data_IF_694065415714
#
_entry.id   IF_694065415714
#
_cell.length_a   1.000
_cell.length_b   1.000
_cell.length_c   1.000
_cell.angle_alpha   90.00
_cell.angle_beta   90.00
_cell.angle_gamma   90.00
#
_symmetry.space_group_name_H-M   'P 1'
#
loop_
_entity.id
_entity.type
_entity.pdbx_description
1 polymer ?
#
# COMPACT_ATOMS: atom_id res chain seq x y z
N UNK A 1 7.02 6.59 25.17
CA UNK A 1 6.19 7.09 24.18
C UNK A 1 4.69 6.46 23.81
N UNK A 2 3.38 7.53 23.57
CA UNK A 2 2.26 6.58 23.63
C UNK A 2 2.36 6.78 22.25
N UNK A 3 1.83 4.99 21.99
CA UNK A 3 1.28 4.56 20.39
C UNK A 3 0.24 5.36 20.13
N UNK A 4 0.09 5.29 18.96
CA UNK A 4 -0.51 6.20 18.03
C UNK A 4 -2.12 5.43 18.06
N UNK A 5 -3.20 5.46 18.63
CA UNK A 5 -4.23 5.17 18.59
C UNK A 5 -4.43 4.76 16.92
N UNK A 6 -5.05 3.23 17.14
CA UNK A 6 -6.06 2.75 16.00
C UNK A 6 -6.76 3.48 15.00
N UNK A 7 -7.69 4.60 16.34
CA UNK A 7 -8.18 5.65 15.08
C UNK A 7 -7.54 6.91 14.64
N UNK A 8 -5.83 7.44 14.91
CA UNK A 8 -5.50 8.62 14.02
C UNK A 8 -5.05 8.10 13.05
N UNK A 9 -4.68 6.09 12.71
CA UNK A 9 -4.35 6.03 11.43
C UNK A 9 -5.70 5.43 10.24
N UNK A 10 -6.56 5.62 10.92
CA UNK A 10 -8.02 5.54 10.19
C UNK A 10 -8.90 7.06 9.54
N UNK A 11 -8.14 8.26 9.93
CA UNK A 11 -8.77 9.34 9.78
C UNK A 11 -8.68 9.48 8.54
N UNK A 12 -7.16 9.56 7.99
CA UNK A 12 -6.64 9.62 6.36
C UNK A 12 -7.40 8.94 5.48
N UNK A 13 -7.92 7.36 6.03
CA UNK A 13 -8.63 6.47 4.86
C UNK A 13 -10.04 6.68 4.72
N UNK A 14 -10.56 7.08 5.59
CA UNK A 14 -11.76 7.32 6.29
C UNK A 14 -12.20 8.59 5.07
N UNK A 15 -11.27 10.08 5.44
CA UNK A 15 -11.31 10.66 4.97
C UNK A 15 -11.58 10.72 3.19
N UNK A 16 -9.93 10.00 2.52
CA UNK A 16 -10.64 9.29 1.54
C UNK A 16 -11.66 8.72 1.00
N UNK A 17 -12.05 8.16 1.99
CA UNK A 17 -13.96 7.31 1.06
C UNK A 17 -14.32 8.20 0.89
N UNK A 18 -14.67 9.27 2.33
CA UNK A 18 -15.42 10.24 2.31
C UNK A 18 -15.43 11.19 1.36
N UNK A 19 -14.38 11.70 0.62
CA UNK A 19 -14.37 12.72 -0.47
C UNK A 19 -14.58 11.62 -1.48
N UNK A 20 -15.21 10.86 -1.50
CA UNK A 20 -15.59 10.20 -2.77
C UNK A 20 -17.18 10.46 -3.39
N UNK A 21 -17.47 10.20 -4.41
CA UNK A 21 -18.80 11.01 -4.44
C UNK A 21 -19.85 9.95 -4.34
N UNK A 22 -20.90 9.37 -3.28
CA UNK A 22 -21.74 8.27 -3.18
C UNK A 22 -20.97 7.75 -2.04
N UNK A 23 -20.23 7.75 -1.60
CA UNK A 23 -19.78 7.09 -0.25
C UNK A 23 -20.76 6.45 0.35
N UNK A 24 -21.56 5.70 1.01
CA UNK A 24 -22.43 5.51 1.64
C UNK A 24 -21.75 4.86 3.64
N UNK A 25 -22.48 4.58 4.60
CA UNK A 25 -21.91 3.97 5.86
C UNK A 25 -21.93 2.40 5.55
N UNK A 26 -22.55 1.78 4.67
CA UNK A 26 -22.40 0.49 4.36
C UNK A 26 -20.85 0.20 3.62
N UNK A 27 -20.60 1.16 2.20
CA UNK A 27 -19.23 1.13 1.92
C UNK A 27 -17.78 1.14 2.77
N UNK A 28 -18.01 1.99 4.13
CA UNK A 28 -17.31 2.21 5.36
C UNK A 28 -17.09 1.39 6.38
N UNK A 29 -18.41 0.27 6.28
CA UNK A 29 -18.85 -1.03 6.80
C UNK A 29 -18.13 -1.92 6.27
N UNK A 30 -18.30 -2.20 4.72
CA UNK A 30 -17.01 -3.14 4.24
C UNK A 30 -15.78 -2.71 3.77
N UNK A 31 -15.33 -1.81 4.04
CA UNK A 31 -13.56 -1.37 4.06
C UNK A 31 -12.60 -1.19 5.18
N UNK A 32 -13.38 -0.43 6.04
CA UNK A 32 -12.70 -0.43 7.52
C UNK A 32 -12.50 -2.14 8.25
N UNK A 33 -13.21 -3.02 8.06
CA UNK A 33 -12.82 -4.55 8.23
C UNK A 33 -11.22 -5.01 7.65
N UNK A 34 -11.31 -4.72 6.20
CA UNK A 34 -10.26 -4.90 5.55
C UNK A 34 -9.23 -4.08 5.85
N UNK A 35 -8.90 -2.99 6.50
CA UNK A 35 -7.54 -2.53 7.15
C UNK A 35 -7.18 -3.30 8.32
N UNK A 36 -8.16 -3.63 9.38
CA UNK A 36 -7.69 -4.97 10.18
C UNK A 36 -7.30 -6.10 10.05
N UNK A 37 -7.14 -6.39 8.62
CA UNK A 37 -6.94 -8.07 7.82
C UNK A 37 -5.52 -7.77 7.43
N UNK A 38 -4.30 -7.64 7.76
CA UNK A 38 -3.01 -8.03 7.52
C UNK A 38 -2.89 -8.90 6.11
N UNK A 39 -3.20 -9.93 6.19
CA UNK A 39 -3.14 -10.89 5.02
C UNK A 39 -4.07 -11.05 3.84
N UNK A 40 -5.01 -9.45 3.73
CA UNK A 40 -5.65 -9.74 2.69
C UNK A 40 -7.12 -10.40 2.69
N UNK A 41 -7.08 -11.89 3.39
CA UNK A 41 -8.42 -12.72 4.15
C UNK A 41 -9.62 -11.97 4.29
N UNK A 42 -11.03 -12.54 3.94
CA UNK A 42 -11.72 -11.51 4.42
C UNK A 42 -11.80 -11.87 5.97
N UNK A 43 -11.63 -10.44 6.83
CA UNK A 43 -12.22 -10.61 8.39
C UNK A 43 -13.28 -11.60 8.37
N UNK A 44 -12.55 -12.50 9.75
CA UNK A 44 -13.88 -13.63 10.17
C UNK A 44 -14.69 -11.94 10.91
N UNK A 45 -15.59 -12.06 10.41
CA UNK A 45 -16.84 -11.13 10.64
C UNK A 45 -17.38 -11.90 12.03
N UNK A 46 -16.56 -11.64 13.05
CA UNK A 46 -17.03 -12.34 14.77
C UNK A 46 -17.91 -10.83 15.33
N UNK A 47 -18.98 -11.32 16.45
CA UNK A 47 -19.77 -10.37 17.26
C UNK A 47 -18.45 -9.38 17.61
N UNK A 48 -17.51 -9.76 18.00
CA UNK A 48 -16.37 -8.97 18.47
C UNK A 48 -15.95 -8.04 17.73
N UNK A 49 -15.56 -8.28 16.37
CA UNK A 49 -14.76 -7.40 15.43
C UNK A 49 -15.95 -6.54 15.21
N UNK A 50 -17.08 -7.03 14.99
CA UNK A 50 -18.53 -5.99 14.44
C UNK A 50 -18.72 -5.40 15.27
N UNK A 51 -18.30 -5.27 16.79
CA UNK A 51 -18.11 -4.70 18.12
C UNK A 51 -17.10 -3.56 17.91
N UNK A 52 -15.93 -3.73 17.53
CA UNK A 52 -14.58 -2.78 17.29
C UNK A 52 -14.94 -2.08 16.44
N UNK A 53 -15.22 -2.65 14.93
CA UNK A 53 -15.77 -1.27 13.77
C UNK A 53 -16.94 -0.60 14.22
N UNK A 54 -18.11 -0.99 15.04
CA UNK A 54 -18.95 -0.02 15.23
C UNK A 54 -18.82 1.01 16.24
N UNK A 55 -18.01 0.59 17.52
CA UNK A 55 -17.09 1.72 17.61
C UNK A 55 -16.15 2.34 17.28
N UNK A 56 -15.53 2.02 16.36
CA UNK A 56 -14.69 3.34 15.43
C UNK A 56 -15.51 4.27 14.62
N UNK A 57 -16.66 3.70 14.44
CA UNK A 57 -17.70 4.28 13.16
C UNK A 57 -18.26 5.31 14.38
N UNK A 58 -19.14 4.85 15.05
CA UNK A 58 -19.29 5.68 16.98
C UNK A 58 -18.82 6.72 17.23
N UNK A 59 -17.02 6.33 17.54
CA UNK A 59 -16.21 7.59 17.59
C UNK A 59 -16.20 8.90 16.67
N UNK A 60 -16.24 8.27 14.62
CA UNK A 60 -16.02 8.96 14.22
C UNK A 60 -17.36 10.01 13.77
N UNK A 61 -18.56 9.58 14.25
CA UNK A 61 -19.42 10.14 14.44
C UNK A 61 -19.55 11.17 15.29
N UNK A 62 -19.05 10.65 16.48
CA UNK A 62 -19.35 11.98 17.82
C UNK A 62 -17.76 13.22 17.35
N UNK A 63 -16.90 12.90 17.17
CA UNK A 63 -15.80 13.38 17.41
C UNK A 63 -16.09 14.81 15.85
N UNK A 64 -16.87 14.50 15.01
CA UNK A 64 -17.03 15.40 14.29
C UNK A 64 -16.50 14.94 12.87
N UNK A 65 -16.15 14.17 12.44
CA UNK A 65 -15.04 13.51 11.71
C UNK A 65 -16.44 13.01 10.52
N UNK A 66 -17.03 12.75 10.25
CA UNK A 66 -18.44 12.35 9.38
C UNK A 66 -19.82 12.47 9.95
N UNK A 67 -20.19 12.91 9.29
CA UNK A 67 -21.82 12.97 9.04
C UNK A 67 -22.82 12.50 8.69
N UNK A 68 -23.82 11.57 8.91
CA UNK A 68 -24.71 11.40 8.31
C UNK A 68 -25.64 12.28 7.34
N UNK A 69 -25.49 12.35 6.33
CA UNK A 69 -26.45 13.01 5.06
C UNK A 69 -28.16 12.29 5.01
N UNK A 70 -28.95 12.89 4.01
CA UNK A 70 -30.14 12.36 3.51
C UNK A 70 -29.59 11.50 2.80
N UNK A 71 -30.58 9.84 3.04
CA UNK A 71 -30.16 8.55 2.31
C UNK A 71 -29.29 8.01 3.01
N UNK A 72 -28.48 8.42 3.88
CA UNK A 72 -27.38 7.42 4.37
C UNK A 72 -25.62 7.59 3.50
N UNK A 73 -25.88 8.73 2.51
CA UNK A 73 -25.00 9.10 2.03
C UNK A 73 -24.23 9.73 3.31
N UNK A 74 -22.47 9.28 3.60
CA UNK A 74 -21.87 9.74 4.40
C UNK A 74 -20.80 11.37 4.12
N UNK A 75 -20.86 12.75 4.84
CA UNK A 75 -20.29 13.83 4.38
C UNK A 75 -19.04 13.83 5.58
N UNK A 76 -18.22 14.13 4.93
CA UNK A 76 -17.04 14.82 5.54
C UNK A 76 -17.46 16.62 6.15
N UNK A 77 -17.57 16.56 7.52
CA UNK A 77 -17.60 17.82 8.39
C UNK A 77 -16.10 18.38 7.83
N UNK A 78 -16.10 19.96 7.05
CA UNK A 78 -15.09 20.39 6.83
C UNK A 78 -14.42 21.24 8.41
N UNK A 79 -14.90 21.47 9.13
CA UNK A 79 -14.27 21.73 10.93
C UNK A 79 -13.54 20.83 11.02
N UNK A 80 -13.02 19.28 10.94
CA UNK A 80 -12.32 18.72 11.18
C UNK A 80 -11.10 18.85 10.52
N UNK A 81 -10.72 19.88 9.66
CA UNK A 81 -9.13 19.99 9.22
C UNK A 81 -8.65 20.74 10.72
N UNK A 82 -7.14 20.10 10.42
CA UNK A 82 -6.69 20.70 11.78
C UNK A 82 -6.24 22.00 11.09
N UNK A 83 -6.46 23.26 11.51
CA UNK A 83 -5.60 24.39 11.00
C UNK A 83 -4.17 24.24 10.87
N UNK A 84 -3.38 23.94 10.01
CA UNK A 84 -1.92 24.08 10.02
C UNK A 84 -1.15 24.71 10.69
N UNK A 85 -1.69 25.92 11.97
CA UNK A 85 -1.33 26.43 12.62
C UNK A 85 -1.69 25.98 14.19
N UNK A 86 -1.57 24.40 14.45
CA UNK A 86 -1.74 24.03 16.20
C UNK A 86 -1.42 23.31 15.95
N UNK A 87 -0.63 22.61 15.28
CA UNK A 87 0.80 21.91 15.49
C UNK A 87 2.01 22.64 16.48
N UNK A 88 1.68 23.53 17.28
CA UNK A 88 2.57 24.65 17.61
C UNK A 88 2.22 24.87 19.31
N UNK A 89 2.23 23.92 19.58
CA UNK A 89 1.60 23.93 21.62
C UNK A 89 1.94 22.64 21.94
N UNK A 90 2.82 21.70 22.19
CA UNK A 90 3.57 20.64 22.88
C UNK A 90 5.09 20.29 22.57
N UNK A 91 6.01 20.84 22.57
CA UNK A 91 7.43 20.41 22.41
C UNK A 91 7.77 22.00 23.84
N UNK A 92 7.88 21.52 24.83
CA UNK A 92 8.66 21.77 26.08
C UNK A 92 9.23 20.79 26.78
N UNK A 93 10.58 19.99 26.79
CA UNK A 93 11.25 19.67 27.91
C UNK A 93 11.08 18.13 28.28
N UNK A 94 12.61 17.49 27.23
CA UNK A 94 12.28 15.93 27.21
C UNK A 94 13.90 15.88 26.08
N UNK A 95 14.82 16.15 26.51
CA UNK A 95 15.88 15.76 25.39
C UNK A 95 16.05 14.79 25.20
N UNK A 96 15.72 13.80 24.03
CA UNK A 96 16.04 12.84 23.01
C UNK A 96 17.53 13.58 22.59
N UNK A 97 18.50 12.02 22.26
CA UNK A 97 19.70 13.08 21.80
C UNK A 97 19.24 12.39 20.42
N UNK A 98 20.44 13.32 19.83
CA UNK A 98 20.29 13.49 18.24
C UNK A 98 20.74 12.04 17.82
N UNK A 99 20.52 10.75 17.17
CA UNK A 99 20.32 9.61 16.81
C UNK A 99 21.39 9.73 15.88
N UNK A 100 23.09 10.08 16.00
CA UNK A 100 24.04 10.17 15.08
C UNK A 100 23.46 8.41 14.39
N UNK A 101 22.75 7.99 13.84
CA UNK A 101 22.55 6.79 13.25
C UNK A 101 23.72 6.41 12.24
N UNK A 102 24.70 5.85 12.41
CA UNK A 102 25.71 5.89 11.25
C UNK A 102 25.69 5.30 10.17
N UNK A 103 25.21 6.54 9.59
CA UNK A 103 24.32 6.18 8.01
C UNK A 103 24.82 5.13 6.91
N UNK A 104 24.83 4.04 7.28
CA UNK A 104 25.64 3.18 6.55
C UNK A 104 24.70 1.79 6.50
N UNK A 105 23.81 1.68 7.73
CA UNK A 105 23.40 0.17 7.73
C UNK A 105 22.10 0.19 8.01
N UNK A 106 21.42 -0.34 6.92
CA UNK A 106 20.40 -0.74 6.62
C UNK A 106 19.77 -2.01 7.82
N UNK A 107 20.67 -2.85 8.13
CA UNK A 107 19.98 -3.84 8.91
C UNK A 107 19.53 -3.66 10.08
N UNK A 108 19.84 -2.67 10.97
CA UNK A 108 18.68 -2.00 12.38
C UNK A 108 17.55 -1.68 12.15
N UNK A 109 17.71 -1.01 10.62
CA UNK A 109 15.75 -0.84 10.65
C UNK A 109 15.11 -1.94 10.16
N UNK A 110 15.12 -2.62 9.59
CA UNK A 110 14.75 -4.09 8.92
C UNK A 110 14.56 -4.73 10.26
N UNK A 111 16.07 -4.82 11.16
CA UNK A 111 15.63 -5.75 12.91
C UNK A 111 14.39 -5.00 13.37
N UNK A 112 14.59 -3.93 13.67
CA UNK A 112 13.90 -2.91 14.73
C UNK A 112 12.13 -3.29 13.63
N UNK A 113 12.37 -3.50 12.35
CA UNK A 113 10.51 -3.20 11.86
C UNK A 113 10.18 -4.87 11.74
N UNK A 114 11.15 -5.86 12.58
CA UNK A 114 10.81 -7.21 13.29
C UNK A 114 10.64 -7.65 11.16
N UNK A 115 11.58 -7.42 10.51
CA UNK A 115 11.72 -8.38 9.37
C UNK A 115 12.64 -9.55 9.59
N UNK A 116 12.58 -10.60 9.23
CA UNK A 116 13.69 -11.65 8.77
C UNK A 116 14.66 -11.36 6.86
N UNK A 117 15.57 -11.11 6.92
CA UNK A 117 16.37 -10.70 5.87
C UNK A 117 17.55 -11.07 5.66
N UNK A 118 18.70 -11.35 4.44
CA UNK A 118 19.84 -11.70 4.29
C UNK A 118 20.61 -10.85 4.10
N UNK A 119 21.20 -10.50 4.82
CA UNK A 119 22.65 -9.37 4.43
C UNK A 119 23.21 -9.82 3.64
N UNK A 120 23.12 -9.36 1.91
CA UNK A 120 24.26 -9.27 0.84
C UNK A 120 25.04 -8.33 1.03
N UNK A 121 25.40 -7.21 1.50
CA UNK A 121 26.36 -6.43 1.96
C UNK A 121 26.06 -5.20 3.02
N UNK A 122 26.75 -4.74 3.85
CA UNK A 122 26.28 -3.81 4.84
C UNK A 122 24.96 -2.89 4.44
N UNK A 123 24.86 -2.05 3.47
CA UNK A 123 23.68 -1.44 2.46
C UNK A 123 22.23 -2.18 2.10
N UNK A 124 23.14 -3.36 2.09
CA UNK A 124 21.94 -4.55 0.86
C UNK A 124 21.26 -5.52 1.79
N UNK A 125 20.26 -5.97 1.48
CA UNK A 125 19.66 -7.12 2.14
C UNK A 125 18.31 -7.62 1.18
N UNK A 126 18.53 -8.82 1.25
CA UNK A 126 17.20 -9.90 0.75
C UNK A 126 15.94 -10.47 1.69
N UNK A 127 14.88 -9.50 1.23
CA UNK A 127 13.46 -10.11 2.34
C UNK A 127 12.82 -11.14 1.40
N UNK A 128 12.57 -12.07 1.66
CA UNK A 128 11.06 -13.02 1.33
C UNK A 128 9.82 -12.78 2.14
N UNK A 129 9.13 -12.99 1.10
CA UNK A 129 7.50 -12.55 1.59
C UNK A 129 6.73 -13.68 1.02
N UNK A 130 5.84 -15.02 1.58
CA UNK A 130 4.95 -15.78 1.07
C UNK A 130 3.66 -15.24 0.63
N UNK A 131 3.78 -15.04 -0.49
CA UNK A 131 2.09 -14.35 -1.01
C UNK A 131 1.12 -15.64 -1.35
N UNK A 132 -0.24 -15.57 -1.52
CA UNK A 132 -1.10 -16.91 -2.02
C UNK A 132 -1.05 -16.87 -3.29
N UNK A 133 -0.12 -15.90 -4.64
CA UNK A 133 -0.06 -16.03 -5.57
C UNK A 133 1.18 -16.57 -5.86
N UNK A 134 1.90 -15.84 -4.92
CA UNK A 134 3.24 -16.27 -5.24
C UNK A 134 4.54 -15.72 -4.04
N UNK A 135 5.13 -16.48 -3.89
CA UNK A 135 6.96 -15.80 -3.08
C UNK A 135 7.12 -14.61 -3.49
N UNK A 136 7.57 -13.59 -2.61
CA UNK A 136 8.26 -12.27 -3.37
C UNK A 136 9.54 -12.61 -2.45
N UNK A 137 10.53 -11.85 -3.46
CA UNK A 137 11.65 -11.39 -2.97
C UNK A 137 12.14 -10.04 -3.21
N UNK A 138 12.31 -9.45 -2.05
CA UNK A 138 12.36 -7.84 -2.24
C UNK A 138 14.26 -7.61 -1.96
N UNK A 139 14.53 -7.14 -2.57
CA UNK A 139 15.90 -6.56 -2.79
C UNK A 139 15.96 -5.21 -2.05
N UNK A 140 16.03 -4.52 -0.85
CA UNK A 140 15.58 -3.35 -0.11
C UNK A 140 17.89 -3.22 0.36
N UNK A 141 18.01 -2.10 -0.52
CA UNK A 141 19.37 -1.39 -0.36
C UNK A 141 19.18 0.13 -0.14
N UNK A 142 20.15 0.99 0.84
CA UNK A 142 20.57 2.65 1.13
C UNK A 142 21.36 2.97 0.01
N UNK A 143 21.18 3.74 -0.52
CA UNK A 143 22.14 4.45 -1.57
C UNK A 143 21.43 6.22 -1.58
N UNK A 144 22.51 6.90 -1.48
CA UNK A 144 22.62 8.01 -0.91
C UNK A 144 21.52 8.89 -0.49
N UNK A 145 21.24 7.99 0.51
CA UNK A 145 19.95 9.33 1.44
C UNK A 145 18.84 8.87 1.23
N UNK A 146 19.27 7.44 -0.05
CA UNK A 146 17.55 6.86 -0.28
C UNK A 146 17.97 4.96 0.20
N UNK A 147 16.38 4.94 0.77
CA UNK A 147 15.92 3.58 0.58
C UNK A 147 15.43 2.95 -0.78
N UNK A 148 16.28 2.34 -1.12
CA UNK A 148 15.53 1.76 -2.93
C UNK A 148 15.05 0.15 -2.54
N UNK A 149 14.06 -0.20 -3.06
CA UNK A 149 13.17 -1.52 -2.86
C UNK A 149 13.15 -2.07 -4.41
N UNK A 150 13.61 -3.11 -4.57
CA UNK A 150 13.24 -3.39 -6.40
C UNK A 150 12.93 -4.73 -6.17
N UNK A 151 11.99 -5.81 -6.48
CA UNK A 151 11.81 -6.89 -7.19
C UNK A 151 11.35 -7.36 -8.19
N UNK A 152 11.84 -8.82 -8.64
CA UNK A 152 11.49 -9.04 -9.55
C UNK A 152 10.34 -9.44 -9.87
N UNK A 153 8.85 -9.53 -11.13
CA UNK A 153 7.96 -9.67 -11.23
C UNK A 153 8.28 -10.50 -12.29
N UNK A 154 8.36 -10.78 -13.49
CA UNK A 154 8.52 -11.65 -14.63
C UNK A 154 9.53 -11.75 -15.40
N UNK A 155 9.87 -12.32 -16.35
CA UNK A 155 10.84 -11.90 -17.68
C UNK A 155 9.85 -11.37 -18.66
N UNK A 156 10.13 -10.59 -19.59
CA UNK A 156 9.61 -9.88 -20.56
C UNK A 156 9.22 -11.38 -21.87
N UNK A 157 8.04 -11.40 -22.21
CA UNK A 157 7.64 -12.47 -22.87
C UNK A 157 8.12 -12.10 -24.55
N UNK A 158 8.69 -13.21 -24.86
CA UNK A 158 9.69 -13.60 -26.48
C UNK A 158 8.72 -12.73 -27.30
N UNK A 159 7.54 -13.00 -27.80
CA UNK A 159 6.48 -13.03 -28.64
C UNK A 159 6.79 -11.10 -28.86
N UNK A 160 7.06 -10.38 -29.77
CA UNK A 160 6.74 -9.08 -29.65
C UNK A 160 5.57 -8.19 -29.70
N UNK A 161 4.08 -9.08 -29.70
CA UNK A 161 2.91 -8.51 -29.54
C UNK A 161 2.24 -8.88 -28.07
N UNK A 162 3.09 -9.69 -27.65
CA UNK A 162 2.60 -9.64 -26.31
C UNK A 162 3.59 -8.96 -24.99
N UNK A 163 4.96 -8.53 -25.55
CA UNK A 163 6.09 -7.29 -24.83
C UNK A 163 5.27 -6.15 -25.34
N UNK A 164 4.80 -5.86 -26.52
CA UNK A 164 4.30 -4.37 -27.00
C UNK A 164 3.09 -4.01 -25.65
N UNK A 165 2.17 -4.93 -25.74
CA UNK A 165 1.03 -5.16 -25.08
C UNK A 165 1.10 -5.00 -22.95
N UNK A 166 2.52 -5.32 -22.48
CA UNK A 166 3.42 -5.47 -21.47
C UNK A 166 3.63 -4.53 -20.96
N UNK A 167 4.53 -3.91 -21.99
CA UNK A 167 4.73 -2.17 -22.43
C UNK A 167 4.35 -1.27 -21.99
N UNK A 168 3.01 -1.23 -22.43
CA UNK A 168 1.91 0.08 -23.18
C UNK A 168 1.50 -0.58 -21.28
N UNK A 169 0.75 -1.51 -20.71
CA UNK A 169 0.09 -1.82 -19.41
C UNK A 169 1.51 -1.04 -18.64
N UNK A 170 2.36 -1.33 -18.34
CA UNK A 170 3.62 -0.95 -17.64
C UNK A 170 3.63 1.04 -17.55
N UNK A 171 3.68 1.00 -18.58
CA UNK A 171 3.46 2.58 -18.96
C UNK A 171 2.54 3.27 -18.18
N UNK A 172 1.12 2.62 -18.61
CA UNK A 172 -0.59 2.82 -17.76
C UNK A 172 -0.13 2.93 -16.57
N UNK A 173 0.60 1.71 -15.67
CA UNK A 173 0.38 1.80 -14.34
C UNK A 173 1.65 2.83 -14.12
N UNK A 174 2.26 3.06 -14.60
CA UNK A 174 3.56 3.88 -14.10
C UNK A 174 2.91 5.73 -13.93
N UNK A 175 1.76 5.79 -14.91
CA UNK A 175 0.74 7.13 -14.65
C UNK A 175 0.37 7.31 -13.73
N UNK A 176 -0.27 6.25 -13.17
CA UNK A 176 -1.11 6.07 -11.68
C UNK A 176 -0.47 6.09 -10.36
N UNK A 177 0.63 5.42 -10.60
CA UNK A 177 1.26 5.02 -9.36
C UNK A 177 2.24 6.38 -8.52
N UNK A 178 1.89 6.55 -7.74
CA UNK A 178 2.54 7.27 -6.51
C UNK A 178 4.17 7.83 -6.46
N UNK A 179 4.41 6.12 -5.83
CA UNK A 179 5.50 5.36 -5.47
C UNK A 179 6.19 4.12 -5.99
N UNK A 180 5.31 3.30 -6.49
CA UNK A 180 5.61 1.91 -6.96
C UNK A 180 6.20 2.44 -8.42
N UNK A 181 7.51 1.60 -8.87
CA UNK A 181 7.74 2.15 -10.92
C UNK A 181 7.73 0.84 -11.25
N UNK A 182 7.28 0.63 -12.81
CA UNK A 182 7.79 -0.96 -12.97
C UNK A 182 8.66 -0.15 -14.34
N UNK A 183 9.77 -0.82 -13.86
CA UNK A 183 10.44 -0.55 -15.35
C UNK A 183 11.06 -2.00 -16.13
N UNK A 184 11.45 -2.39 -17.61
CA UNK A 184 12.01 -3.36 -18.08
C UNK A 184 13.26 -3.36 -17.92
N UNK A 185 14.51 -3.76 -17.28
CA UNK A 185 15.84 -3.45 -16.84
C UNK A 185 16.51 -4.77 -17.05
N UNK A 186 17.63 -5.26 -17.41
CA UNK A 186 18.36 -6.34 -16.66
C UNK A 186 17.81 -7.63 -17.26
N UNK A 187 18.71 -8.23 -18.44
CA UNK A 187 18.19 -9.71 -19.27
C UNK A 187 16.92 -9.49 -19.45
N UNK A 188 16.40 -8.68 -20.52
CA UNK A 188 14.93 -8.37 -20.58
C UNK A 188 13.74 -9.30 -19.45
N UNK A 189 14.17 -8.58 -17.95
CA UNK A 189 12.94 -8.08 -16.98
C UNK A 189 12.29 -7.75 -16.54
N UNK A 190 10.90 -7.76 -15.82
CA UNK A 190 10.68 -6.58 -15.41
C UNK A 190 10.50 -6.46 -13.79
N UNK A 191 10.51 -5.30 -13.55
CA UNK A 191 10.99 -5.23 -12.00
C UNK A 191 9.92 -3.79 -11.45
N UNK A 192 9.55 -4.27 -10.23
CA UNK A 192 9.12 -2.63 -9.85
C UNK A 192 10.15 -2.35 -8.52
N UNK A 193 9.84 -1.34 -8.48
CA UNK A 193 11.14 -0.29 -7.92
C UNK A 193 10.32 0.73 -7.50
N UNK A 194 10.94 1.04 -5.84
CA UNK A 194 9.87 2.21 -4.96
C UNK A 194 11.30 2.72 -4.43
N UNK A 195 11.53 4.27 -4.25
CA UNK A 195 12.30 5.03 -3.87
C UNK A 195 11.89 5.66 -2.40
N UNK A 196 12.62 5.78 -1.19
CA UNK A 196 12.12 6.61 -0.05
C UNK A 196 13.29 7.47 0.75
N UNK A 197 13.20 8.60 1.30
CA UNK A 197 13.87 9.31 1.99
C UNK A 197 14.31 8.44 3.00
N UNK A 198 15.49 8.25 3.53
CA UNK A 198 16.09 7.82 4.72
C UNK A 198 16.18 8.43 5.60
N UNK A 199 16.20 9.49 5.41
CA UNK A 199 16.23 10.98 6.84
C UNK A 199 14.43 10.29 7.22
N UNK A 200 13.55 9.88 6.67
CA UNK A 200 12.23 10.43 6.48
C UNK A 200 11.71 8.57 7.66
N UNK A 201 12.63 7.54 7.22
CA UNK A 201 12.74 6.16 7.97
C UNK A 201 12.89 6.06 9.17
N UNK A 202 11.90 5.38 10.03
CA UNK A 202 12.44 4.61 11.19
C UNK A 202 11.56 3.21 11.06
N UNK A 203 11.50 2.68 12.25
CA UNK A 203 11.33 1.32 12.22
C UNK A 203 9.53 0.69 12.12
N UNK A 204 9.02 2.03 11.91
CA UNK A 204 7.15 1.43 12.13
C UNK A 204 6.94 1.81 10.48
N UNK A 205 7.57 3.04 10.26
CA UNK A 205 7.20 4.06 8.67
C UNK A 205 7.63 2.71 7.29
N UNK A 206 9.24 2.16 7.95
CA UNK A 206 10.03 1.05 6.67
C UNK A 206 8.43 -0.34 6.76
N UNK A 207 8.24 -0.62 7.46
CA UNK A 207 7.12 -1.89 7.58
C UNK A 207 6.01 -1.27 6.70
N UNK A 208 5.32 -0.17 6.99
CA UNK A 208 4.45 0.02 5.95
C UNK A 208 4.68 0.58 4.78
N UNK A 209 5.68 1.07 4.63
CA UNK A 209 6.74 1.02 2.76
C UNK A 209 6.92 -0.31 2.34
N UNK A 210 7.36 -1.33 2.56
CA UNK A 210 7.43 -2.58 2.43
C UNK A 210 6.23 -3.16 2.49
N UNK A 211 5.32 -2.98 3.12
CA UNK A 211 3.57 -3.91 2.68
C UNK A 211 2.75 -2.97 1.88
N UNK A 212 3.22 -1.45 1.77
CA UNK A 212 2.42 -0.92 0.49
C UNK A 212 3.52 -1.22 -0.74
N UNK A 213 4.23 -1.07 -0.93
CA UNK A 213 5.25 -2.17 -1.92
C UNK A 213 4.85 -3.36 -2.48
N UNK A 214 4.50 -4.58 -1.24
CA UNK A 214 4.12 -5.49 -1.83
C UNK A 214 2.85 -5.86 -1.96
N UNK A 215 1.92 -4.79 -1.55
CA UNK A 215 0.59 -4.95 -1.96
C UNK A 215 0.04 -4.37 -3.06
N UNK A 216 1.07 -3.28 -3.56
CA UNK A 216 1.16 -3.15 -4.91
C UNK A 216 1.29 -3.90 -5.77
N UNK A 217 2.10 -5.02 -5.78
CA UNK A 217 2.90 -5.70 -6.80
C UNK A 217 1.81 -6.65 -6.92
N UNK A 218 1.26 -6.91 -5.92
CA UNK A 218 -0.06 -8.48 -5.52
C UNK A 218 -0.80 -8.15 -6.39
N UNK A 219 -1.07 -6.73 -6.60
CA UNK A 219 -2.55 -6.28 -7.09
C UNK A 219 -2.49 -5.80 -8.62
N UNK A 220 -1.32 -6.14 -9.22
CA UNK A 220 -0.89 -6.08 -10.55
C UNK A 220 -0.42 -7.26 -10.97
N UNK A 221 0.23 -8.22 -10.21
CA UNK A 221 0.91 -8.83 -10.73
C UNK A 221 0.08 -10.30 -11.65
N UNK A 222 -0.99 -10.46 -10.96
CA UNK A 222 -2.26 -11.19 -12.27
C UNK A 222 -2.74 -10.61 -13.64
N UNK A 223 -2.47 -9.47 -13.78
CA UNK A 223 -2.45 -8.91 -14.96
C UNK A 223 -1.63 -8.48 -15.84
N UNK A 224 -0.56 -8.49 -15.06
CA UNK A 224 0.59 -8.35 -15.90
C UNK A 224 0.86 -10.05 -16.48
N UNK A 225 0.81 -10.93 -15.77
CA UNK A 225 1.08 -12.36 -15.74
C UNK A 225 0.43 -13.41 -17.07
N UNK A 226 -1.05 -12.19 -16.87
CA UNK A 226 -1.81 -12.71 -18.03
C UNK A 226 -1.25 -12.27 -19.69
N UNK A 227 -1.02 -10.82 -19.38
CA UNK A 227 -0.72 -10.19 -20.73
C UNK A 227 0.97 -11.14 -20.82
N UNK A 228 1.90 -11.29 -20.18
CA UNK A 228 2.78 -12.30 -20.41
C UNK A 228 3.05 -14.02 -21.17
N UNK A 229 1.92 -14.07 -20.32
CA UNK A 229 1.06 -15.55 -20.75
C UNK A 229 0.65 -15.59 -22.02
N UNK A 230 0.11 -14.91 -22.60
CA UNK A 230 -0.89 -14.56 -23.74
C UNK A 230 -1.84 -15.54 -23.98
N UNK A 231 -2.56 -15.24 -22.31
CA UNK A 231 -3.64 -16.08 -22.36
C UNK A 231 -5.09 -15.17 -22.30
N UNK A 232 -5.20 -15.74 -23.91
CA UNK A 232 -6.69 -14.97 -24.53
C UNK A 232 -7.88 -15.65 -23.79
N UNK A 233 -7.93 -16.88 -23.64
CA UNK A 233 -9.24 -17.51 -23.02
C UNK A 233 -10.01 -16.57 -21.95
N UNK A 234 -9.41 -15.66 -20.93
CA UNK A 234 -10.34 -14.37 -20.80
C UNK A 234 -10.75 -13.25 -21.51
N UNK A 235 -9.68 -12.71 -22.24
CA UNK A 235 -10.15 -12.05 -23.38
C UNK A 235 -11.37 -12.54 -24.42
N UNK A 236 -11.72 -13.57 -24.91
CA UNK A 236 -12.78 -14.65 -25.46
C UNK A 236 -13.92 -14.37 -24.48
N UNK A 237 -14.00 -14.79 -23.40
CA UNK A 237 -15.04 -14.63 -22.50
C UNK A 237 -15.78 -13.29 -22.46
N UNK A 238 -14.81 -12.28 -22.29
CA UNK A 238 -15.05 -10.94 -22.19
C UNK A 238 -15.97 -10.17 -23.24
N UNK A 239 -15.19 -11.06 -24.95
CA UNK A 239 -16.18 -10.57 -25.87
C UNK A 239 -17.35 -11.38 -26.25
N UNK A 240 -17.21 -12.35 -25.87
CA UNK A 240 -18.60 -13.29 -25.76
C UNK A 240 -19.85 -12.74 -24.85
N UNK A 241 -19.42 -12.06 -23.60
CA UNK A 241 -20.12 -11.63 -22.74
C UNK A 241 -20.57 -10.32 -23.16
N UNK A 242 -19.93 -9.44 -24.27
CA UNK A 242 -19.94 -8.05 -24.52
C UNK A 242 -21.13 -8.54 -26.20
N UNK A 243 -20.55 -9.45 -26.54
CA UNK A 243 -21.99 -9.86 -27.79
C UNK A 243 -22.85 -9.77 -27.51
N UNK A 244 -23.55 -10.66 -26.01
CA UNK A 244 -24.69 -10.99 -25.57
C UNK A 244 -25.41 -10.07 -25.06
N UNK A 245 -24.78 -8.80 -24.04
CA UNK A 245 -25.17 -7.27 -23.73
C UNK A 245 -25.89 -6.66 -25.02
N UNK A 246 -25.60 -6.92 -26.43
CA UNK A 246 -25.38 -6.23 -27.74
C UNK A 246 -26.53 -6.91 -28.61
N UNK A 247 -27.48 -8.48 -28.20
CA UNK A 247 -28.10 -8.86 -28.82
C UNK A 247 -29.57 -8.85 -28.02
#
# INVERSE_FOLDING_TARGET
MSVPSVVSLLIPIVKAIASSPGATLSELNCIIPKLFVADGSPPEETPEFRRRIAAVVKHLLREGYIESGEGGALRVTEEALPSEASATALSTEGGAPANTADRGTLAPLLSEAGFRFHSVKPDMATLEFHNKLRPWTVMAWANDGWLCLRSFIMAVPELPALRMRLQEKLLELNTHLYMTKYSVAEKNAVYAELEYRLEHLNGENINQIIGSFLCGLDAQYATLFRIAAGDESLAELEQAYKRDEAA
#
